data_IF_148361809329
#
_entry.id   IF_148361809329
#
_cell.length_a   1.000
_cell.length_b   1.000
_cell.length_c   1.000
_cell.angle_alpha   90.00
_cell.angle_beta   90.00
_cell.angle_gamma   90.00
#
_symmetry.space_group_name_H-M   'P 1'
#
loop_
_entity.id
_entity.type
_entity.pdbx_description
1 polymer ?
#
# COMPACT_ATOMS: atom_id res chain seq x y z
N UNK A 1 19.01 -55.49 -9.83
CA UNK A 1 18.44 -54.13 -10.77
C UNK A 1 17.67 -53.32 -10.12
N UNK A 2 17.02 -53.26 -8.84
CA UNK A 2 16.19 -52.37 -8.05
C UNK A 2 16.81 -51.61 -7.05
N UNK A 3 18.26 -51.53 -6.87
CA UNK A 3 18.78 -50.71 -5.67
C UNK A 3 18.86 -49.13 -6.38
N UNK A 4 19.05 -48.87 -7.61
CA UNK A 4 18.93 -47.38 -8.10
C UNK A 4 18.03 -46.86 -8.00
N UNK A 5 16.70 -47.12 -8.15
CA UNK A 5 15.67 -46.26 -8.29
C UNK A 5 15.18 -45.76 -6.80
N UNK A 6 15.27 -45.76 -5.42
CA UNK A 6 15.54 -45.80 -4.27
C UNK A 6 16.56 -44.67 -3.98
N UNK A 7 17.84 -44.83 -4.60
CA UNK A 7 18.91 -44.14 -4.41
C UNK A 7 18.72 -42.82 -5.30
N UNK A 8 18.45 -42.63 -6.85
CA UNK A 8 18.00 -41.51 -7.67
C UNK A 8 16.97 -41.02 -6.31
N UNK A 9 16.06 -41.35 -6.15
CA UNK A 9 14.67 -40.68 -5.35
C UNK A 9 15.18 -39.85 -4.19
N UNK A 10 16.26 -40.23 -3.20
CA UNK A 10 16.88 -40.01 -2.30
C UNK A 10 18.31 -38.62 -2.85
N UNK A 11 18.71 -39.33 -4.08
CA UNK A 11 19.64 -37.82 -4.31
C UNK A 11 18.69 -36.69 -4.88
N UNK A 12 17.66 -37.04 -5.45
CA UNK A 12 16.55 -35.85 -6.25
C UNK A 12 16.08 -34.97 -4.76
N UNK A 13 15.37 -35.77 -3.93
CA UNK A 13 15.06 -34.78 -2.73
C UNK A 13 15.99 -34.43 -2.29
N UNK A 14 17.33 -34.70 -2.19
CA UNK A 14 18.45 -33.82 -1.35
C UNK A 14 18.79 -32.91 -2.04
N UNK A 15 18.58 -32.80 -3.22
CA UNK A 15 19.09 -31.49 -4.11
C UNK A 15 18.09 -30.40 -4.06
N UNK A 16 16.92 -30.96 -4.20
CA UNK A 16 15.66 -29.89 -4.27
C UNK A 16 15.91 -29.51 -2.71
N UNK A 17 16.33 -29.73 -1.52
CA UNK A 17 16.02 -29.41 0.12
C UNK A 17 17.63 -28.82 0.02
N UNK A 18 18.38 -28.84 -0.58
CA UNK A 18 19.43 -28.01 -0.37
C UNK A 18 19.16 -27.15 -1.27
N UNK A 19 18.75 -26.91 -2.45
CA UNK A 19 18.57 -26.10 -3.27
C UNK A 19 17.27 -24.73 -3.02
N UNK A 20 16.05 -25.43 -1.54
CA UNK A 20 15.17 -24.76 -1.11
C UNK A 20 16.00 -23.85 -0.14
N UNK A 21 16.79 -24.74 0.60
CA UNK A 21 17.61 -23.67 1.86
C UNK A 21 18.34 -22.43 1.31
N UNK A 22 19.04 -22.86 0.33
CA UNK A 22 19.92 -21.86 -0.26
C UNK A 22 19.52 -20.73 -0.78
N UNK A 23 18.14 -20.73 -1.79
CA UNK A 23 17.01 -19.81 -2.16
C UNK A 23 16.31 -18.81 -1.08
N UNK A 24 16.03 -19.99 0.20
CA UNK A 24 15.76 -19.39 1.23
C UNK A 24 16.98 -18.00 1.83
N UNK A 25 17.88 -18.40 1.98
CA UNK A 25 19.14 -17.67 2.74
C UNK A 25 19.20 -16.62 1.52
N UNK A 26 19.81 -16.84 0.40
CA UNK A 26 19.89 -15.80 -0.83
C UNK A 26 18.88 -14.70 -0.73
N UNK A 27 17.74 -14.91 -0.73
CA UNK A 27 16.40 -13.67 -0.76
C UNK A 27 16.60 -13.19 0.55
N UNK A 28 16.54 -13.60 1.92
CA UNK A 28 17.10 -13.17 3.15
C UNK A 28 17.89 -12.05 2.98
N UNK A 29 19.23 -12.56 2.38
CA UNK A 29 20.43 -11.82 2.46
C UNK A 29 20.36 -10.78 1.31
N UNK A 30 19.68 -10.68 0.34
CA UNK A 30 19.21 -9.99 -1.26
C UNK A 30 18.69 -8.88 -0.65
N UNK A 31 17.21 -9.10 0.57
CA UNK A 31 16.38 -8.25 1.17
C UNK A 31 16.87 -7.29 2.26
N UNK A 32 17.62 -7.76 3.04
CA UNK A 32 18.98 -7.17 3.82
C UNK A 32 19.68 -6.35 3.55
N UNK A 33 20.68 -6.88 2.36
CA UNK A 33 21.67 -5.97 1.51
C UNK A 33 20.82 -4.74 0.78
N UNK A 34 19.31 -4.83 0.44
CA UNK A 34 18.94 -3.86 -0.59
C UNK A 34 18.03 -2.81 0.47
N UNK A 35 18.13 -2.90 1.74
CA UNK A 35 17.49 -2.12 3.13
C UNK A 35 18.94 -1.91 3.35
N UNK A 36 19.87 -2.16 3.86
CA UNK A 36 21.13 -1.85 4.09
C UNK A 36 21.47 -0.57 3.45
N UNK A 37 21.44 -0.94 1.64
CA UNK A 37 21.52 -0.18 0.80
C UNK A 37 20.79 1.39 0.65
N UNK A 38 19.33 1.38 0.99
CA UNK A 38 18.59 2.35 1.18
C UNK A 38 19.11 3.42 2.44
N UNK A 39 19.18 2.48 3.30
CA UNK A 39 20.01 3.14 4.46
C UNK A 39 21.09 3.74 4.66
N UNK A 40 22.36 3.72 4.28
CA UNK A 40 23.21 3.87 3.12
C UNK A 40 22.66 5.74 2.60
N UNK A 41 22.47 4.94 1.14
CA UNK A 41 21.89 5.85 0.69
C UNK A 41 21.45 7.53 1.37
N UNK A 42 19.95 6.85 1.88
CA UNK A 42 19.44 8.01 2.55
C UNK A 42 20.44 8.46 4.08
N UNK A 43 21.46 8.21 4.22
CA UNK A 43 22.25 8.61 5.53
C UNK A 43 22.97 9.43 4.84
N UNK A 44 23.64 8.50 3.56
CA UNK A 44 24.54 10.31 2.56
C UNK A 44 23.63 11.14 2.20
N UNK A 45 22.13 10.85 1.78
CA UNK A 45 21.71 12.52 1.77
C UNK A 45 21.56 13.23 2.64
N UNK A 46 21.07 12.68 4.01
CA UNK A 46 20.97 13.07 5.21
C UNK A 46 22.38 14.07 5.66
N UNK A 47 23.35 13.56 5.41
CA UNK A 47 24.72 14.75 5.43
C UNK A 47 24.98 15.35 4.43
N UNK A 48 24.84 15.14 3.11
CA UNK A 48 25.35 15.48 1.50
C UNK A 48 24.66 16.95 1.35
N UNK A 49 23.71 17.56 2.10
CA UNK A 49 22.19 18.43 1.73
C UNK A 49 22.38 19.79 2.79
N UNK A 50 23.34 19.97 2.81
CA UNK A 50 23.61 21.67 3.65
C UNK A 50 21.87 22.95 3.28
N UNK A 51 21.60 22.75 2.19
CA UNK A 51 20.50 23.46 1.51
C UNK A 51 18.60 23.04 1.70
N UNK A 52 19.17 21.50 2.51
CA UNK A 52 17.93 21.29 2.53
C UNK A 52 16.86 21.39 3.85
N UNK A 53 15.46 21.72 3.73
CA UNK A 53 14.67 22.12 4.79
C UNK A 53 15.35 20.75 5.96
N UNK A 54 14.86 21.49 7.20
CA UNK A 54 15.75 20.58 8.25
C UNK A 54 14.47 19.25 8.87
N UNK A 55 13.14 19.88 8.03
CA UNK A 55 12.50 18.77 8.21
C UNK A 55 12.57 17.45 7.11
N UNK A 56 13.20 17.82 5.83
CA UNK A 56 13.39 16.80 4.92
C UNK A 56 14.57 15.95 5.38
N UNK A 57 15.13 16.83 5.90
CA UNK A 57 16.51 16.19 6.63
C UNK A 57 16.47 14.98 7.37
N UNK A 58 15.68 15.15 8.55
CA UNK A 58 14.54 14.80 9.96
C UNK A 58 14.09 13.27 9.02
N UNK A 59 13.55 13.36 7.89
CA UNK A 59 12.83 12.36 7.11
C UNK A 59 13.82 11.35 6.67
N UNK A 60 14.92 12.00 5.63
CA UNK A 60 16.53 10.97 5.62
C UNK A 60 17.07 10.47 6.86
N UNK A 61 16.74 10.44 7.76
CA UNK A 61 17.26 10.10 9.08
C UNK A 61 16.30 8.81 9.27
N UNK A 62 15.53 9.68 9.85
CA UNK A 62 14.16 7.79 10.05
C UNK A 62 13.94 6.82 8.79
N UNK A 63 13.87 7.29 7.60
CA UNK A 63 13.97 6.31 6.21
C UNK A 63 15.34 5.67 6.71
N UNK A 64 16.40 6.51 7.48
CA UNK A 64 17.87 5.43 7.35
C UNK A 64 17.91 4.72 8.37
N UNK A 65 17.60 4.83 9.27
CA UNK A 65 17.74 4.20 10.58
C UNK A 65 16.35 3.22 10.72
N UNK A 66 15.66 3.59 9.64
CA UNK A 66 14.10 2.07 9.75
C UNK A 66 14.43 1.36 8.77
N UNK A 67 15.29 1.45 7.66
CA UNK A 67 15.98 0.96 6.78
C UNK A 67 16.98 0.08 7.39
N UNK A 68 17.88 0.65 8.48
CA UNK A 68 19.16 -0.09 9.00
C UNK A 68 18.47 -1.30 9.92
N UNK A 69 17.63 -0.94 10.81
CA UNK A 69 16.94 -1.60 11.39
C UNK A 69 16.09 -2.85 10.64
N UNK A 70 15.55 -2.84 9.58
CA UNK A 70 14.63 -3.74 9.02
C UNK A 70 16.39 -4.71 8.01
N UNK A 71 16.79 -4.05 8.14
CA UNK A 71 17.92 -5.11 7.58
C UNK A 71 18.21 -5.98 8.53
N UNK A 72 18.74 -5.42 9.85
CA UNK A 72 19.13 -6.26 10.97
C UNK A 72 18.08 -7.52 11.25
N UNK A 73 16.77 -6.93 11.17
CA UNK A 73 15.62 -7.75 11.80
C UNK A 73 15.52 -9.16 10.59
N UNK A 74 15.58 -9.13 9.36
CA UNK A 74 15.84 -10.30 8.18
C UNK A 74 16.34 -11.20 8.78
N UNK A 75 17.62 -10.78 8.89
CA UNK A 75 18.77 -11.27 8.89
C UNK A 75 18.78 -12.21 10.33
N UNK A 76 18.48 -11.80 11.45
CA UNK A 76 18.04 -12.46 12.79
C UNK A 76 16.99 -13.03 12.74
N UNK A 77 15.94 -12.71 11.81
CA UNK A 77 14.42 -13.82 12.04
C UNK A 77 15.33 -15.23 11.08
N UNK A 78 16.12 -14.77 10.20
CA UNK A 78 16.47 -16.05 9.48
C UNK A 78 17.77 -16.84 10.23
N UNK A 79 18.49 -16.43 11.00
CA UNK A 79 19.38 -16.85 11.63
C UNK A 79 18.70 -17.20 12.81
N UNK A 80 17.42 -17.35 13.64
CA UNK A 80 16.96 -17.72 14.49
C UNK A 80 15.85 -19.09 13.55
N UNK A 81 15.73 -18.86 12.45
CA UNK A 81 15.27 -20.54 12.17
C UNK A 81 15.62 -21.48 11.80
N UNK A 82 17.41 -20.94 11.50
CA UNK A 82 18.79 -21.95 11.54
C UNK A 82 18.60 -22.52 12.65
N UNK A 83 18.96 -21.52 13.82
CA UNK A 83 19.33 -22.17 15.24
C UNK A 83 18.30 -22.81 16.31
N UNK A 84 17.08 -22.77 15.81
CA UNK A 84 15.96 -23.26 16.41
C UNK A 84 15.35 -24.81 15.76
N UNK A 85 15.83 -24.79 14.67
CA UNK A 85 16.09 -26.24 13.70
C UNK A 85 17.22 -27.19 14.22
N UNK A 86 18.17 -26.49 14.08
CA UNK A 86 19.36 -27.06 14.70
C UNK A 86 18.97 -27.95 16.26
N UNK A 87 18.71 -26.73 17.37
CA UNK A 87 18.06 -27.23 18.66
C UNK A 87 17.14 -28.69 18.45
N UNK A 88 16.01 -28.55 17.46
CA UNK A 88 15.50 -29.21 17.68
C UNK A 88 15.86 -30.51 16.80
N UNK A 89 17.19 -31.00 16.52
CA UNK A 89 17.64 -31.92 15.73
C UNK A 89 17.25 -32.25 14.26
N UNK A 90 16.45 -30.93 13.77
CA UNK A 90 15.93 -31.24 12.26
C UNK A 90 17.17 -31.34 11.49
N UNK A 91 18.24 -29.97 12.08
CA UNK A 91 19.52 -29.98 11.20
C UNK A 91 20.39 -30.51 12.10
N UNK A 92 20.82 -31.68 11.54
CA UNK A 92 22.31 -32.22 11.76
C UNK A 92 23.72 -31.18 11.05
N UNK A 93 24.59 -30.64 12.15
CA UNK A 93 25.67 -30.17 11.79
C UNK A 93 26.17 -31.15 11.62
N UNK A 94 27.53 -31.74 11.14
CA UNK A 94 28.53 -32.43 11.38
C UNK A 94 29.56 -31.92 12.11
N UNK A 95 29.81 -30.61 12.38
CA UNK A 95 30.71 -29.80 13.59
C UNK A 95 29.29 -29.27 14.45
N UNK A 96 29.39 -29.41 15.63
CA UNK A 96 28.57 -29.25 16.30
C UNK A 96 28.91 -28.01 17.37
N UNK A 97 29.41 -26.97 17.16
CA UNK A 97 30.34 -25.99 17.95
C UNK A 97 29.27 -24.73 19.11
N UNK A 98 28.94 -24.56 20.08
CA UNK A 98 28.64 -23.31 20.78
C UNK A 98 29.11 -22.17 20.08
N UNK A 99 30.05 -22.05 19.35
CA UNK A 99 30.09 -20.88 18.55
C UNK A 99 29.59 -20.94 17.28
N UNK A 100 28.99 -21.96 16.75
CA UNK A 100 28.35 -21.77 15.22
C UNK A 100 27.10 -21.00 15.78
N UNK A 101 26.78 -20.65 16.49
CA UNK A 101 25.02 -19.88 17.04
C UNK A 101 25.51 -18.42 16.92
N UNK A 102 26.40 -17.97 18.04
CA UNK A 102 26.66 -17.08 17.97
C UNK A 102 27.61 -16.05 17.15
N UNK A 103 28.07 -17.13 15.88
CA UNK A 103 28.58 -16.54 14.54
C UNK A 103 27.76 -16.23 13.87
N UNK A 104 26.55 -17.04 13.98
CA UNK A 104 25.21 -16.76 13.33
C UNK A 104 24.69 -15.60 13.02
N UNK A 105 24.26 -15.16 14.61
CA UNK A 105 23.77 -14.16 15.56
C UNK A 105 24.63 -12.74 14.61
N UNK A 106 25.56 -13.17 15.50
CA UNK A 106 26.68 -11.40 14.84
C UNK A 106 27.08 -11.46 13.16
N UNK A 107 27.22 -12.88 12.65
CA UNK A 107 27.64 -12.00 11.32
C UNK A 107 25.71 -11.63 10.24
N UNK A 108 24.55 -11.70 11.05
CA UNK A 108 23.48 -11.43 10.93
C UNK A 108 23.62 -9.32 10.87
N UNK A 109 24.66 -8.95 10.88
CA UNK A 109 24.95 -7.56 10.90
C UNK A 109 25.73 -7.18 9.00
N UNK A 110 26.12 -8.64 8.75
CA UNK A 110 27.06 -8.42 7.18
C UNK A 110 26.39 -9.02 6.62
N UNK A 111 25.31 -8.60 5.14
CA UNK A 111 24.30 -9.60 4.41
C UNK A 111 25.24 -10.81 3.86
N UNK A 112 26.52 -9.87 2.96
CA UNK A 112 27.29 -11.21 2.18
C UNK A 112 28.27 -11.73 3.35
N UNK A 113 28.57 -11.77 3.86
CA UNK A 113 29.18 -12.54 4.81
C UNK A 113 28.31 -13.69 5.61
N UNK A 114 27.41 -12.92 6.05
CA UNK A 114 26.02 -13.86 6.35
C UNK A 114 25.60 -15.16 5.45
N UNK A 115 25.23 -14.83 3.84
CA UNK A 115 25.02 -15.49 3.01
C UNK A 115 26.38 -16.42 2.79
N UNK A 116 27.64 -16.44 2.81
CA UNK A 116 28.73 -17.14 2.20
C UNK A 116 28.77 -18.06 3.35
N UNK A 117 28.46 -17.63 4.91
CA UNK A 117 29.07 -18.75 5.56
C UNK A 117 28.04 -19.73 5.63
N UNK A 118 26.27 -19.34 6.25
CA UNK A 118 25.28 -20.06 6.20
C UNK A 118 25.00 -20.83 4.54
N UNK A 119 25.60 -20.43 3.43
CA UNK A 119 25.87 -21.43 2.31
C UNK A 119 26.69 -22.45 2.66
N UNK A 120 27.78 -22.30 3.24
CA UNK A 120 29.15 -23.10 3.51
C UNK A 120 29.28 -24.42 4.10
N UNK A 121 28.64 -23.28 5.35
CA UNK A 121 29.17 -23.84 6.74
C UNK A 121 27.66 -24.73 7.23
N UNK A 122 26.37 -24.19 7.07
CA UNK A 122 25.18 -24.43 7.13
C UNK A 122 25.08 -25.65 5.82
N UNK A 123 24.36 -24.59 5.20
CA UNK A 123 23.82 -26.15 3.99
C UNK A 123 25.02 -27.33 3.25
N UNK A 124 25.93 -26.79 2.74
CA UNK A 124 26.66 -27.95 2.59
C UNK A 124 26.65 -28.74 3.64
N UNK A 125 26.81 -28.78 5.06
CA UNK A 125 27.29 -29.65 6.11
C UNK A 125 25.67 -30.22 6.06
N UNK A 126 24.38 -29.40 5.78
CA UNK A 126 23.54 -30.19 5.81
C UNK A 126 23.18 -31.75 6.18
N UNK A 127 23.32 -32.56 6.68
CA UNK A 127 23.08 -33.99 7.10
C UNK A 127 21.67 -34.26 7.48
N UNK A 128 20.44 -34.25 6.60
CA UNK A 128 19.31 -34.25 7.38
C UNK A 128 19.00 -36.05 7.50
N UNK A 129 18.65 -36.22 9.03
CA UNK A 129 18.31 -37.11 9.87
C UNK A 129 16.97 -37.49 9.26
N UNK A 130 16.44 -38.65 8.78
CA UNK A 130 14.69 -38.37 8.54
C UNK A 130 13.99 -38.76 9.48
N UNK A 131 13.79 -37.83 10.84
CA UNK A 131 12.93 -38.11 11.85
C UNK A 131 11.59 -38.14 11.48
N UNK A 132 10.51 -38.86 11.47
CA UNK A 132 9.25 -38.80 11.35
C UNK A 132 8.68 -37.08 12.07
N UNK A 133 9.26 -36.53 12.62
CA UNK A 133 9.06 -35.03 12.73
C UNK A 133 8.90 -33.80 11.46
N UNK A 134 10.36 -34.06 10.61
CA UNK A 134 10.32 -33.65 9.09
C UNK A 134 9.07 -34.25 8.16
N UNK A 135 8.45 -35.61 8.51
CA UNK A 135 7.37 -36.09 7.26
C UNK A 135 5.97 -35.55 7.96
N UNK A 136 5.92 -35.35 9.41
CA UNK A 136 4.70 -34.10 10.02
C UNK A 136 4.84 -32.63 9.27
N UNK A 137 5.61 -32.20 8.50
CA UNK A 137 5.24 -31.35 7.63
C UNK A 137 3.97 -31.58 6.50
N UNK A 138 3.92 -32.75 6.24
CA UNK A 138 2.33 -33.58 5.95
C UNK A 138 1.84 -33.69 7.19
N UNK A 139 1.24 -32.70 7.78
CA UNK A 139 -0.48 -32.75 8.27
C UNK A 139 -0.24 -32.51 9.47
N UNK A 140 0.39 -31.83 10.66
CA UNK A 140 0.28 -31.21 12.09
C UNK A 140 0.49 -29.85 12.03
N UNK A 141 0.86 -28.50 10.99
CA UNK A 141 0.77 -27.58 11.20
C UNK A 141 -0.65 -26.65 10.84
N UNK A 142 -1.37 -26.66 11.63
CA UNK A 142 -2.82 -25.91 11.50
C UNK A 142 -2.62 -24.41 11.87
N UNK A 143 -0.89 -24.08 11.95
CA UNK A 143 -0.48 -22.85 11.30
C UNK A 143 0.03 -22.45 10.08
N UNK A 144 -0.71 -22.39 9.06
CA UNK A 144 -0.10 -22.61 7.59
C UNK A 144 0.64 -21.73 7.68
N UNK A 145 1.89 -22.40 6.42
CA UNK A 145 3.18 -22.09 5.98
C UNK A 145 2.35 -21.07 4.46
N UNK A 146 1.24 -21.32 4.02
CA UNK A 146 -0.14 -20.68 3.40
C UNK A 146 0.31 -19.82 3.33
N UNK A 147 0.12 -18.99 4.50
CA UNK A 147 0.67 -16.98 5.01
C UNK A 147 2.29 -16.20 4.36
N UNK A 148 3.01 -16.93 4.30
CA UNK A 148 4.04 -16.90 3.71
C UNK A 148 4.58 -16.91 2.19
N UNK A 149 3.98 -17.74 2.04
CA UNK A 149 4.22 -17.70 0.14
C UNK A 149 3.30 -16.86 -0.36
N UNK A 150 2.10 -16.40 0.71
CA UNK A 150 0.96 -15.89 0.37
C UNK A 150 1.63 -13.98 -0.28
N UNK A 151 3.25 -13.61 0.95
CA UNK A 151 3.29 -12.08 0.21
C UNK A 151 3.74 -12.09 -0.78
N UNK A 152 4.60 -13.18 -1.77
CA UNK A 152 5.84 -13.26 -3.12
C UNK A 152 4.36 -13.27 -4.03
N UNK A 153 3.28 -13.51 -3.82
CA UNK A 153 2.08 -13.31 -4.62
C UNK A 153 1.87 -11.44 -4.98
N UNK A 154 2.11 -11.21 -3.76
CA UNK A 154 2.00 -9.58 -4.08
C UNK A 154 2.86 -8.91 -4.95
N UNK A 155 4.12 -9.53 -4.85
CA UNK A 155 5.21 -8.62 -5.67
C UNK A 155 5.32 -9.44 -6.65
N UNK A 156 4.87 -10.52 -7.33
CA UNK A 156 4.93 -11.54 -8.44
C UNK A 156 4.38 -11.01 -9.65
N UNK A 157 4.70 -9.97 -10.61
CA UNK A 157 4.01 -9.34 -11.54
C UNK A 157 4.02 -10.74 -12.98
N UNK A 158 2.56 -11.50 -13.25
CA UNK A 158 2.56 -12.43 -14.14
C UNK A 158 2.39 -11.67 -15.41
N UNK A 159 2.52 -12.29 -16.95
CA UNK A 159 2.38 -11.63 -17.95
C UNK A 159 0.78 -10.82 -18.24
N UNK A 160 -0.20 -11.69 -17.65
CA UNK A 160 -1.35 -10.72 -17.45
C UNK A 160 -1.65 -9.99 -16.63
N UNK A 161 -1.08 -9.49 -15.33
CA UNK A 161 -0.95 -8.42 -14.69
C UNK A 161 -0.12 -7.26 -15.46
N UNK A 162 0.87 -7.87 -16.22
CA UNK A 162 1.80 -6.82 -16.98
C UNK A 162 0.50 -5.86 -17.88
N UNK A 163 -0.08 -7.30 -18.96
CA UNK A 163 -1.02 -6.65 -20.19
C UNK A 163 -2.58 -5.85 -19.63
N UNK A 164 -3.19 -6.39 -18.82
CA UNK A 164 -4.37 -5.54 -17.81
C UNK A 164 -3.16 -4.37 -17.29
N UNK A 165 -2.14 -4.20 -16.90
CA UNK A 165 -1.51 -3.07 -16.48
C UNK A 165 -1.14 -1.86 -17.42
N UNK A 166 -1.03 -2.36 -18.54
CA UNK A 166 -1.13 -1.53 -20.05
C UNK A 166 -2.28 -0.54 -20.48
N UNK A 167 -3.23 -1.62 -20.48
CA UNK A 167 -4.52 -1.66 -20.69
C UNK A 167 -5.16 -0.48 -20.17
N UNK A 168 -5.11 -0.68 -18.79
CA UNK A 168 -5.33 0.51 -17.43
C UNK A 168 -4.78 1.62 -17.95
N UNK A 169 -3.64 1.57 -17.88
CA UNK A 169 -2.82 2.78 -17.78
C UNK A 169 -3.16 3.88 -19.08
N UNK A 170 -3.41 2.91 -20.01
CA UNK A 170 -3.34 3.27 -21.77
C UNK A 170 -4.87 4.17 -21.84
N UNK A 171 -5.98 3.83 -21.04
CA UNK A 171 -6.89 4.38 -20.73
C UNK A 171 -7.47 5.40 -20.14
N UNK A 172 -6.37 5.36 -19.16
CA UNK A 172 -6.31 6.72 -18.02
C UNK A 172 -5.77 7.76 -18.89
N UNK A 173 -4.73 7.36 -19.19
CA UNK A 173 -3.61 8.41 -19.95
C UNK A 173 -5.03 9.23 -21.27
N UNK A 174 -5.76 8.53 -21.89
CA UNK A 174 -6.72 8.59 -23.06
C UNK A 174 -7.93 9.39 -22.18
N UNK A 175 -8.32 9.17 -21.03
CA UNK A 175 -9.39 10.02 -20.65
C UNK A 175 -8.92 11.22 -19.41
N UNK A 176 -7.40 11.16 -19.51
CA UNK A 176 -6.71 12.52 -18.28
C UNK A 176 -6.72 13.58 -19.83
N UNK A 177 -6.46 12.90 -21.14
CA UNK A 177 -5.97 13.81 -21.90
C UNK A 177 -7.44 14.48 -22.46
N UNK A 178 -8.42 13.44 -22.82
CA UNK A 178 -9.63 14.11 -23.15
C UNK A 178 -10.93 14.66 -21.95
N UNK A 179 -10.84 14.13 -20.79
CA UNK A 179 -11.27 14.62 -19.57
C UNK A 179 -11.02 15.91 -18.90
N UNK A 180 -9.51 16.04 -18.48
CA UNK A 180 -8.68 16.38 -17.89
C UNK A 180 -9.37 18.43 -17.59
N UNK A 181 -10.11 18.80 -19.14
CA UNK A 181 -10.50 19.96 -19.66
C UNK A 181 -11.56 20.45 -18.69
N UNK A 182 -12.82 19.28 -18.61
CA UNK A 182 -14.04 19.07 -17.78
C UNK A 182 -13.62 19.94 -16.26
N UNK A 183 -12.55 19.78 -15.48
CA UNK A 183 -11.74 20.38 -14.12
C UNK A 183 -12.45 18.72 -13.38
N UNK A 184 -12.72 17.65 -13.74
CA UNK A 184 -13.14 16.66 -13.06
C UNK A 184 -11.61 15.58 -12.87
N UNK A 185 -11.00 15.21 -12.13
CA UNK A 185 -9.92 14.47 -12.09
C UNK A 185 -10.33 12.92 -11.55
N UNK A 186 -10.33 12.29 -12.84
CA UNK A 186 -10.79 11.32 -12.96
C UNK A 186 -8.98 10.12 -12.34
N UNK A 187 -8.36 10.82 -12.07
CA UNK A 187 -6.89 9.87 -11.42
C UNK A 187 -7.90 8.81 -9.94
N UNK A 188 -8.26 9.44 -9.41
CA UNK A 188 -8.54 8.90 -8.15
C UNK A 188 -9.61 7.48 -8.38
N UNK A 189 -10.45 8.13 -9.17
CA UNK A 189 -11.13 6.59 -9.94
C UNK A 189 -10.33 5.86 -10.57
N UNK A 190 -9.12 5.87 -11.51
CA UNK A 190 -8.33 4.96 -11.73
C UNK A 190 -8.08 4.42 -10.48
N UNK A 191 -7.09 5.00 -9.47
CA UNK A 191 -6.76 4.21 -8.19
C UNK A 191 -7.67 3.14 -7.47
N UNK A 192 -8.20 3.65 -7.82
CA UNK A 192 -9.42 2.27 -7.55
C UNK A 192 -9.86 1.27 -7.89
N UNK A 193 -10.03 1.30 -9.45
CA UNK A 193 -9.97 0.63 -10.63
C UNK A 193 -9.09 -0.75 -10.18
N UNK A 194 -7.58 0.33 -10.68
CA UNK A 194 -5.96 -0.76 -10.51
C UNK A 194 -5.84 -1.31 -9.70
N UNK A 195 -6.61 -0.81 -8.13
CA UNK A 195 -6.79 -1.58 -6.82
C UNK A 195 -7.04 -2.89 -6.75
N UNK A 196 -8.48 -2.13 -7.77
CA UNK A 196 -9.47 -3.89 -7.53
C UNK A 196 -8.99 -4.99 -8.57
N UNK A 197 -7.97 -4.66 -9.16
CA UNK A 197 -7.36 -5.65 -10.51
C UNK A 197 -6.15 -6.06 -9.87
N UNK A 198 -5.29 -5.23 -9.57
CA UNK A 198 -4.06 -5.71 -9.57
C UNK A 198 -3.14 -6.07 -8.44
N UNK A 199 -3.96 -5.59 -7.33
CA UNK A 199 -3.47 -5.40 -5.30
C UNK A 199 -2.40 -4.77 -5.54
N UNK A 200 -2.48 -3.74 -3.81
CA UNK A 200 -1.11 -3.95 -3.17
C UNK A 200 0.32 -3.10 -4.45
N UNK A 201 1.41 -3.76 -4.59
CA UNK A 201 2.35 -3.37 -4.75
C UNK A 201 2.08 -2.87 -6.36
N UNK A 202 0.99 -4.07 -6.97
CA UNK A 202 1.39 -3.66 -8.41
C UNK A 202 0.54 -2.52 -8.58
N UNK A 203 -0.63 -2.51 -7.76
CA UNK A 203 -1.65 -1.36 -8.42
C UNK A 203 -0.64 0.04 -8.20
N UNK A 204 0.14 0.21 -6.66
CA UNK A 204 0.66 0.83 -6.72
C UNK A 204 2.02 1.61 -7.41
N UNK A 205 3.03 0.13 -8.30
CA UNK A 205 3.52 1.01 -9.14
C UNK A 205 3.04 1.10 -10.75
N UNK A 206 1.72 0.86 -10.98
CA UNK A 206 1.20 1.07 -11.98
C UNK A 206 0.26 2.31 -12.02
N UNK A 207 0.06 3.18 -10.72
CA UNK A 207 -0.63 3.94 -10.18
C UNK A 207 0.77 5.30 -10.11
N UNK A 208 2.08 5.05 -9.77
CA UNK A 208 2.87 5.99 -10.14
C UNK A 208 3.17 6.48 -11.42
N UNK A 209 3.29 4.91 -12.02
CA UNK A 209 3.41 5.47 -13.57
C UNK A 209 2.58 6.27 -14.01
N UNK A 210 1.20 5.90 -13.82
CA UNK A 210 -0.04 6.66 -14.48
C UNK A 210 0.57 8.26 -14.12
N UNK A 211 0.62 8.59 -12.91
CA UNK A 211 1.20 10.12 -12.37
C UNK A 211 2.03 10.45 -13.10
N UNK A 212 3.25 9.72 -13.10
CA UNK A 212 4.46 10.28 -14.44
C UNK A 212 4.14 10.68 -15.42
N UNK A 213 3.19 9.52 -16.09
CA UNK A 213 3.33 9.43 -17.48
C UNK A 213 2.15 10.69 -17.85
N UNK A 214 1.12 11.20 -17.11
CA UNK A 214 -0.12 11.80 -17.13
C UNK A 214 0.87 13.43 -17.12
N UNK A 215 1.61 13.81 -16.42
CA UNK A 215 2.72 14.81 -16.41
C UNK A 215 3.30 15.12 -17.10
N UNK A 216 4.14 13.86 -18.20
CA UNK A 216 4.91 13.79 -19.18
C UNK A 216 4.41 13.62 -20.37
N UNK A 217 2.76 13.82 -20.70
CA UNK A 217 2.27 14.17 -21.63
C UNK A 217 1.58 15.26 -21.64
N UNK A 218 1.18 15.74 -20.04
CA UNK A 218 1.34 17.16 -19.97
C UNK A 218 1.92 17.94 -20.56
N UNK A 219 3.51 17.67 -20.51
CA UNK A 219 5.10 18.45 -20.67
C UNK A 219 5.04 19.27 -18.98
N UNK A 220 4.51 18.76 -18.03
CA UNK A 220 4.73 19.09 -16.69
C UNK A 220 5.59 18.53 -16.20
N UNK A 221 6.37 17.48 -16.25
CA UNK A 221 7.39 16.66 -15.96
C UNK A 221 8.10 17.22 -14.58
N UNK A 222 8.78 18.03 -15.21
CA UNK A 222 9.44 19.13 -14.05
C UNK A 222 8.72 19.29 -12.67
N UNK A 223 7.69 20.09 -12.75
CA UNK A 223 6.27 19.98 -11.88
C UNK A 223 5.93 18.68 -10.57
N UNK A 224 7.35 17.35 -11.12
CA UNK A 224 7.01 16.58 -10.59
C UNK A 224 7.62 16.76 -8.98
N UNK A 225 6.32 16.14 -7.67
CA UNK A 225 6.99 16.63 -6.02
C UNK A 225 6.40 15.52 -5.64
N UNK A 226 7.48 14.99 -4.61
CA UNK A 226 7.71 13.77 -3.91
C UNK A 226 5.93 13.94 -3.30
N UNK A 227 5.85 14.92 -2.94
CA UNK A 227 4.43 14.84 -1.85
C UNK A 227 3.02 14.68 -2.50
N UNK A 228 2.95 14.69 -3.78
CA UNK A 228 1.90 13.98 -4.88
C UNK A 228 2.20 12.63 -5.02
N UNK A 229 3.86 12.71 -5.55
CA UNK A 229 4.05 11.48 -5.97
C UNK A 229 3.67 10.13 -5.52
N UNK A 230 3.82 10.20 -3.63
CA UNK A 230 3.42 9.51 -2.88
C UNK A 230 1.88 9.28 -2.59
N UNK A 231 1.03 10.21 -3.60
CA UNK A 231 -0.25 9.79 -3.32
C UNK A 231 -1.02 8.72 -4.04
N UNK A 232 -0.87 8.02 -5.10
CA UNK A 232 -0.97 6.88 -5.80
C UNK A 232 -0.56 6.19 -5.07
N UNK A 233 0.66 5.85 -4.50
CA UNK A 233 1.11 5.13 -3.87
C UNK A 233 0.12 4.40 -2.57
N UNK A 234 0.18 5.45 -1.51
CA UNK A 234 -0.75 5.42 -0.57
C UNK A 234 -2.46 4.83 -1.24
N UNK A 235 -2.30 5.58 -1.81
CA UNK A 235 -3.94 5.31 -2.24
C UNK A 235 -4.77 3.99 -2.70
N UNK A 236 -3.69 3.55 -3.76
CA UNK A 236 -3.78 2.28 -4.08
C UNK A 236 -3.67 1.30 -3.03
N UNK A 237 -2.53 1.10 -2.69
CA UNK A 237 -2.57 0.27 -1.01
C UNK A 237 -3.55 0.69 -0.13
N UNK A 238 -4.11 1.29 0.06
CA UNK A 238 -5.28 1.62 0.93
C UNK A 238 -6.72 0.85 0.44
N UNK A 239 -6.78 1.32 -1.06
CA UNK A 239 -7.79 0.48 -1.56
C UNK A 239 -7.95 -0.85 -1.61
N UNK A 240 -6.67 -1.27 -1.93
CA UNK A 240 -6.38 -3.04 -2.27
C UNK A 240 -6.57 -3.53 -0.70
N UNK A 241 -6.53 -3.16 0.47
CA UNK A 241 -6.39 -3.47 1.73
C UNK A 241 -7.89 -3.40 2.07
N UNK A 242 -8.79 -2.57 1.30
CA UNK A 242 -10.40 -2.16 1.98
C UNK A 242 -10.88 -3.36 0.89
N UNK A 243 -10.70 -3.72 -0.34
CA UNK A 243 -11.02 -4.76 -1.28
C UNK A 243 -10.94 -6.06 -0.50
N UNK A 244 -9.55 -6.30 -0.12
CA UNK A 244 -9.14 -7.62 0.36
C UNK A 244 -10.15 -8.04 1.90
N UNK A 245 -10.62 -6.45 2.49
CA UNK A 245 -11.61 -6.58 3.38
C UNK A 245 -12.80 -7.21 3.31
N UNK A 246 -13.29 -6.40 1.94
CA UNK A 246 -14.57 -6.73 1.57
C UNK A 246 -14.84 -7.91 1.02
N UNK A 247 -13.83 -8.94 0.34
CA UNK A 247 -14.08 -10.18 -0.54
C UNK A 247 -14.58 -11.20 0.63
N UNK A 248 -13.37 -10.99 1.87
CA UNK A 248 -13.34 -11.76 2.74
C UNK A 248 -14.50 -12.03 3.66
N UNK A 249 -15.23 -11.15 4.50
CA UNK A 249 -16.17 -10.07 4.72
C UNK A 249 -17.06 -9.18 4.73
N UNK A 250 -17.84 -9.40 3.94
CA UNK A 250 -19.12 -8.41 3.24
C UNK A 250 -19.65 -7.98 4.37
N UNK A 251 -20.52 -8.19 5.51
CA UNK A 251 -20.80 -7.77 6.21
C UNK A 251 -19.94 -6.92 7.34
N UNK A 252 -18.95 -7.49 7.43
CA UNK A 252 -17.39 -7.05 8.44
C UNK A 252 -16.76 -5.43 7.69
N UNK A 253 -16.77 -5.66 6.32
CA UNK A 253 -16.53 -4.53 5.83
C UNK A 253 -17.29 -3.67 5.57
N UNK A 254 -18.77 -4.04 5.35
CA UNK A 254 -19.77 -2.29 5.71
C UNK A 254 -19.92 -1.90 7.19
N UNK A 255 -19.74 -2.59 7.78
CA UNK A 255 -19.43 -2.45 9.30
C UNK A 255 -18.06 -0.94 9.31
N UNK A 256 -16.64 -1.55 8.75
CA UNK A 256 -15.68 -1.15 8.96
C UNK A 256 -15.53 0.10 8.47
N UNK A 257 -16.51 -0.16 7.10
CA UNK A 257 -16.42 1.00 6.42
C UNK A 257 -17.07 2.08 7.22
N UNK A 258 -18.04 1.99 7.13
CA UNK A 258 -18.46 3.02 8.26
C UNK A 258 -17.42 3.87 9.72
N UNK A 259 -17.30 2.93 10.30
CA UNK A 259 -16.53 2.86 11.18
C UNK A 259 -15.22 4.14 10.49
N UNK A 260 -14.40 3.51 9.41
CA UNK A 260 -13.28 4.15 8.74
C UNK A 260 -13.97 5.99 8.01
N UNK A 261 -14.89 5.87 7.96
CA UNK A 261 -15.91 6.87 7.54
C UNK A 261 -15.66 8.27 8.81
N UNK A 262 -16.44 7.49 9.84
CA UNK A 262 -16.80 8.53 11.32
C UNK A 262 -14.98 8.94 11.58
N UNK A 263 -13.88 7.93 11.61
CA UNK A 263 -12.60 8.48 11.90
C UNK A 263 -11.95 9.16 11.11
N UNK A 264 -12.53 9.10 9.65
CA UNK A 264 -12.02 10.32 8.67
C UNK A 264 -12.80 11.39 8.66
N UNK A 265 -13.70 11.79 9.03
CA UNK A 265 -14.61 13.38 8.81
C UNK A 265 -14.52 13.35 10.53
N UNK A 266 -13.90 12.26 11.43
CA UNK A 266 -13.90 13.39 12.73
C UNK A 266 -11.98 13.64 12.54
N UNK A 267 -11.58 12.96 11.97
CA UNK A 267 -9.68 13.86 11.84
C UNK A 267 -9.58 14.92 11.29
N UNK A 268 -10.70 15.60 10.43
CA UNK A 268 -10.99 16.48 9.53
C UNK A 268 -11.52 17.67 10.39
N UNK A 269 -12.38 17.16 10.84
CA UNK A 269 -12.96 18.41 12.33
C UNK A 269 -12.05 18.60 13.30
N UNK A 270 -11.54 17.44 13.59
CA UNK A 270 -10.30 17.58 14.77
C UNK A 270 -8.66 18.74 13.72
N UNK A 271 -8.29 18.19 12.79
CA UNK A 271 -7.55 19.52 11.85
C UNK A 271 -8.12 20.74 11.67
N UNK A 272 -9.31 20.67 11.47
CA UNK A 272 -10.35 22.21 11.26
C UNK A 272 -10.54 22.69 12.70
N UNK A 273 -10.45 22.18 13.93
CA UNK A 273 -10.64 23.21 15.03
C UNK A 273 -9.20 23.19 15.66
N UNK A 274 -8.22 22.44 15.42
CA UNK A 274 -6.82 22.73 15.82
C UNK A 274 -6.57 23.96 14.53
N UNK A 275 -6.50 24.12 13.55
CA UNK A 275 -6.38 25.40 12.94
C UNK A 275 -6.79 26.58 13.20
N UNK A 276 -8.59 26.29 13.53
CA UNK A 276 -9.16 27.29 13.79
C UNK A 276 -8.58 28.28 15.32
N UNK A 277 -8.63 27.43 16.67
CA UNK A 277 -7.96 27.70 18.07
C UNK A 277 -6.39 28.41 17.70
N UNK A 278 -5.30 28.41 16.49
CA UNK A 278 -3.85 28.48 16.80
C UNK A 278 -3.97 30.03 16.64
N UNK A 279 -5.04 30.73 16.42
CA UNK A 279 -4.97 32.16 16.06
C UNK A 279 -5.64 33.21 16.34
N UNK A 280 -4.70 34.18 16.56
CA UNK A 280 -5.28 35.54 16.91
C UNK A 280 -5.16 36.11 15.37
N UNK A 281 -6.72 35.59 14.70
CA UNK A 281 -6.45 36.67 13.37
C UNK A 281 -7.05 37.59 13.16
N UNK A 282 -6.27 38.64 13.11
CA UNK A 282 -6.60 39.74 12.07
C UNK A 282 -6.75 39.48 11.13
N UNK A 283 -7.99 39.55 10.39
CA UNK A 283 -8.69 39.54 9.03
C UNK A 283 -7.39 39.19 8.08
N UNK A 284 -7.79 38.43 7.31
CA UNK A 284 -7.30 37.97 6.19
C UNK A 284 -8.54 38.43 5.12
N UNK A 285 -8.24 39.20 4.38
CA UNK A 285 -8.94 39.78 3.36
C UNK A 285 -8.75 39.05 2.11
N UNK A 286 -10.15 38.04 1.98
CA UNK A 286 -10.75 37.48 0.58
C UNK A 286 -10.72 38.06 -0.25
N UNK A 287 -10.43 37.98 -1.35
CA UNK A 287 -11.72 39.04 -2.33
C UNK A 287 -12.52 39.53 -2.09
N UNK A 288 -12.96 40.45 -2.83
CA UNK A 288 -14.34 40.89 -2.72
C UNK A 288 -15.53 40.73 -3.33
N UNK A 289 -15.18 39.55 -4.24
CA UNK A 289 -16.36 38.62 -5.18
C UNK A 289 -17.20 37.69 -4.12
N UNK A 290 -16.80 37.26 -3.29
CA UNK A 290 -16.87 36.43 -1.95
C UNK A 290 -17.95 36.78 -0.76
N UNK A 291 -17.54 37.99 -0.09
CA UNK A 291 -18.15 38.78 1.36
C UNK A 291 -17.72 37.97 2.32
N UNK A 292 -16.80 36.73 2.48
CA UNK A 292 -16.33 36.38 3.59
C UNK A 292 -14.73 36.52 4.27
N UNK A 293 -15.07 37.51 5.27
CA UNK A 293 -13.77 38.11 5.53
C UNK A 293 -12.77 37.41 6.76
N UNK A 294 -13.56 35.83 7.45
CA UNK A 294 -13.18 35.09 8.12
C UNK A 294 -13.36 33.97 7.79
N UNK A 295 -12.65 32.75 8.41
CA UNK A 295 -13.22 31.49 8.19
C UNK A 295 -14.28 31.76 9.32
N UNK A 296 -15.60 32.16 8.36
CA UNK A 296 -16.78 31.95 9.06
C UNK A 296 -17.10 31.01 9.50
N UNK A 297 -18.12 31.04 10.87
CA UNK A 297 -19.18 29.75 11.06
C UNK A 297 -19.99 29.05 10.08
N UNK A 298 -20.10 30.01 8.78
CA UNK A 298 -20.75 29.10 7.53
C UNK A 298 -19.75 28.44 7.00
N UNK A 299 -18.69 28.08 7.00
CA UNK A 299 -18.09 27.05 6.24
C UNK A 299 -17.71 25.75 7.34
N UNK A 300 -17.78 26.06 8.72
CA UNK A 300 -17.71 25.09 9.86
C UNK A 300 -19.62 24.36 9.55
N UNK A 301 -20.78 24.91 9.40
CA UNK A 301 -22.12 24.71 9.25
C UNK A 301 -22.09 23.90 7.51
N UNK A 302 -21.33 24.36 6.63
CA UNK A 302 -21.39 23.61 5.43
C UNK A 302 -20.93 21.98 5.72
N UNK A 303 -19.35 22.33 6.30
CA UNK A 303 -18.66 21.52 6.35
C UNK A 303 -19.18 20.62 7.11
N UNK A 304 -19.92 20.50 8.27
CA UNK A 304 -20.67 19.93 9.02
C UNK A 304 -21.98 19.04 8.53
N UNK A 305 -23.16 19.79 7.63
CA UNK A 305 -24.32 19.60 7.23
C UNK A 305 -23.47 18.84 5.74
N UNK A 306 -22.23 19.18 4.94
CA UNK A 306 -21.80 18.12 4.08
C UNK A 306 -21.36 16.58 4.68
N UNK A 307 -20.85 16.48 6.20
CA UNK A 307 -20.34 15.65 6.52
C UNK A 307 -21.52 14.49 7.16
N UNK A 308 -22.19 15.07 7.70
CA UNK A 308 -23.81 14.55 8.16
C UNK A 308 -24.61 13.80 6.97
N UNK A 309 -24.69 14.83 5.85
CA UNK A 309 -25.27 13.55 4.28
C UNK A 309 -24.26 12.78 3.81
N UNK A 310 -22.94 12.97 4.18
CA UNK A 310 -22.14 11.65 3.37
C UNK A 310 -22.22 10.54 4.89
N UNK A 311 -22.18 10.80 6.02
CA UNK A 311 -22.67 9.54 7.30
C UNK A 311 -23.60 9.29 6.64
N UNK A 312 -24.60 9.97 6.68
CA UNK A 312 -26.59 10.22 6.24
C UNK A 312 -26.71 8.90 5.69
N UNK A 313 -25.87 8.99 4.18
CA UNK A 313 -26.56 8.64 3.24
C UNK A 313 -25.74 7.01 3.62
N UNK A 314 -24.58 6.95 4.05
CA UNK A 314 -23.06 5.43 3.95
C UNK A 314 -24.22 4.73 4.94
N UNK A 315 -24.93 5.34 5.92
CA UNK A 315 -25.28 4.76 7.60
C UNK A 315 -26.94 3.99 6.58
N UNK A 316 -27.55 5.08 5.88
CA UNK A 316 -28.71 4.41 5.54
C UNK A 316 -28.59 3.23 4.83
N UNK A 317 -27.36 3.54 3.53
CA UNK A 317 -27.32 2.42 2.59
C UNK A 317 -26.41 0.92 3.41
N UNK A 318 -25.98 1.31 4.78
CA UNK A 318 -25.44 0.20 5.13
C UNK A 318 -26.38 -0.41 6.29
N UNK A 319 -27.17 0.27 7.27
CA UNK A 319 -28.17 -0.41 7.36
C UNK A 319 -29.78 -1.14 6.56
N UNK A 320 -29.39 -0.72 5.55
CA UNK A 320 -30.49 -1.28 4.50
C UNK A 320 -29.97 -2.54 4.17
N UNK A 321 -28.62 -2.93 4.04
CA UNK A 321 -28.08 -3.72 3.57
C UNK A 321 -28.00 -4.57 4.46
N UNK A 322 -27.81 -4.54 5.62
CA UNK A 322 -27.76 -5.12 7.28
C UNK A 322 -29.25 -6.11 7.50
N UNK A 323 -30.14 -5.03 7.31
CA UNK A 323 -31.40 -5.66 7.64
C UNK A 323 -32.32 -6.34 6.50
N UNK A 324 -31.53 -6.50 5.36
CA UNK A 324 -32.22 -6.93 3.92
C UNK A 324 -31.77 -8.60 4.32
N UNK A 325 -32.63 -9.27 4.89
CA UNK A 325 -32.45 -10.92 4.70
C UNK A 325 -32.29 -11.66 3.91
N UNK A 326 -33.46 -11.54 2.60
CA UNK A 326 -33.24 -12.34 1.35
C UNK A 326 -31.79 -12.10 0.96
N UNK A 327 -30.96 -13.27 -0.18
CA UNK A 327 -30.16 -13.28 -0.69
C UNK A 327 -31.24 -12.46 -2.27
N UNK A 328 -31.01 -10.75 -2.81
CA UNK A 328 -32.06 -10.60 -4.19
C UNK A 328 -30.79 -10.20 -4.63
N UNK A 329 -30.90 -10.04 -6.07
CA UNK A 329 -30.35 -8.92 -7.49
C UNK A 329 -30.36 -7.64 -6.61
N UNK A 330 -31.36 -7.53 -5.79
CA UNK A 330 -31.00 -5.98 -5.43
C UNK A 330 -30.53 -5.71 -4.41
N UNK A 331 -30.22 -6.46 -3.33
CA UNK A 331 -29.20 -7.08 -2.30
C UNK A 331 -27.47 -6.62 -2.80
N UNK A 332 -27.75 -7.64 -3.79
CA UNK A 332 -25.97 -7.55 -4.89
C UNK A 332 -25.93 -5.94 -5.22
N UNK A 333 -27.03 -5.63 -5.11
CA UNK A 333 -26.61 -4.23 -6.36
C UNK A 333 -26.37 -3.22 -5.39
N UNK A 334 -27.02 -3.46 -4.22
CA UNK A 334 -26.91 -2.24 -3.06
C UNK A 334 -25.78 -2.24 -2.49
N UNK A 335 -25.10 -3.86 -2.48
CA UNK A 335 -23.77 -3.50 -1.99
C UNK A 335 -22.55 -3.38 -3.22
N UNK A 336 -22.86 -3.33 -4.16
CA UNK A 336 -22.22 -2.88 -5.07
C UNK A 336 -21.61 -1.69 -4.99
N UNK A 337 -23.14 -0.86 -4.73
CA UNK A 337 -23.13 0.98 -4.82
C UNK A 337 -22.36 1.27 -3.47
N UNK A 338 -22.93 0.44 -2.26
CA UNK A 338 -22.04 0.66 -1.33
C UNK A 338 -20.64 0.54 -0.86
N UNK A 339 -20.11 -0.58 -1.34
CA UNK A 339 -18.68 -0.32 -1.48
C UNK A 339 -18.11 0.90 -2.67
N UNK A 340 -18.83 0.98 -3.42
CA UNK A 340 -18.73 1.94 -4.76
C UNK A 340 -18.55 3.34 -3.89
N UNK A 341 -19.41 3.96 -2.85
CA UNK A 341 -19.80 4.92 -2.24
C UNK A 341 -18.46 4.92 -1.51
N UNK A 342 -18.06 4.01 -0.73
CA UNK A 342 -17.66 3.73 0.30
C UNK A 342 -15.93 3.88 0.26
N UNK A 343 -15.40 3.38 -1.25
CA UNK A 343 -14.35 3.91 -1.44
C UNK A 343 -14.04 4.55 -2.19
N UNK A 344 -15.16 5.66 -3.03
CA UNK A 344 -14.52 6.80 -3.61
C UNK A 344 -15.00 8.05 -2.24
N UNK A 345 -15.04 7.90 -1.30
CA UNK A 345 -15.50 8.62 -0.42
C UNK A 345 -14.16 8.95 0.59
N UNK A 346 -13.87 7.36 0.86
CA UNK A 346 -12.62 7.66 1.36
C UNK A 346 -11.62 7.72 0.73
N UNK A 347 -10.92 7.80 -0.19
CA UNK A 347 -10.37 8.14 -0.97
C UNK A 347 -10.07 10.04 -1.26
N UNK A 348 -11.25 10.17 -1.28
CA UNK A 348 -11.32 11.88 -1.47
C UNK A 348 -11.21 12.87 -0.31
N UNK A 349 -11.74 12.08 0.87
CA UNK A 349 -11.53 12.76 1.91
C UNK A 349 -10.18 12.21 2.46
N UNK A 350 -9.56 11.35 2.01
CA UNK A 350 -8.13 11.54 3.13
C UNK A 350 -7.35 12.52 2.12
N UNK A 351 -7.02 11.77 0.64
CA UNK A 351 -6.21 12.44 -0.75
C UNK A 351 -6.40 13.85 -0.60
N UNK A 352 -7.85 13.83 -1.20
CA UNK A 352 -8.34 15.52 -1.63
C UNK A 352 -8.76 16.20 -0.66
N UNK A 353 -9.22 16.21 0.81
CA UNK A 353 -9.78 16.96 0.97
C UNK A 353 -8.20 16.94 2.85
N UNK A 354 -7.82 16.41 3.13
CA UNK A 354 -7.06 16.12 4.69
C UNK A 354 -5.36 16.11 3.59
N UNK A 355 -5.00 15.68 2.47
CA UNK A 355 -3.68 15.83 1.98
C UNK A 355 -3.72 16.36 1.04
N UNK A 356 -4.39 16.75 0.35
CA UNK A 356 -4.18 17.77 -0.86
C UNK A 356 -4.00 18.98 -1.14
N UNK A 357 -4.61 20.01 0.30
CA UNK A 357 -4.20 21.26 0.89
C UNK A 357 -2.86 21.55 1.05
N UNK A 358 -1.88 20.35 1.99
CA UNK A 358 -1.07 20.53 2.34
C UNK A 358 -0.26 19.84 0.86
N UNK A 359 -0.61 18.95 0.42
CA UNK A 359 0.23 18.73 -0.66
C UNK A 359 0.16 20.12 -2.28
N UNK A 360 -0.72 20.84 -1.79
CA UNK A 360 -0.35 21.69 -2.90
C UNK A 360 0.43 22.97 -2.49
N UNK A 361 0.13 23.85 -1.00
CA UNK A 361 0.92 24.27 -0.50
C UNK A 361 2.25 24.38 -0.60
N UNK A 362 2.68 22.68 -0.19
CA UNK A 362 3.71 22.88 -0.19
C UNK A 362 4.69 22.53 -1.42
N UNK A 363 4.22 21.82 -2.42
CA UNK A 363 4.45 22.27 -3.92
C UNK A 363 4.81 23.52 -4.48
N UNK A 364 3.54 24.27 -4.22
CA UNK A 364 3.70 25.30 -4.62
C UNK A 364 4.98 26.85 -3.83
N UNK A 365 5.11 26.38 -2.55
CA UNK A 365 6.26 26.41 -2.10
C UNK A 365 7.43 26.84 -2.55
N UNK A 366 7.89 25.15 -2.54
CA UNK A 366 8.76 24.33 -3.40
C UNK A 366 8.94 25.21 -5.16
N UNK A 367 8.08 25.38 -6.10
CA UNK A 367 8.16 25.65 -7.40
C UNK A 367 8.37 27.22 -7.80
N UNK A 368 7.47 27.90 -6.25
CA UNK A 368 7.69 29.67 -5.95
C UNK A 368 8.13 29.29 -4.55
N UNK A 369 9.65 29.85 -4.40
CA UNK A 369 9.60 30.12 -3.17
C UNK A 369 9.76 31.39 -2.41
N UNK A 370 9.23 32.43 -3.35
CA UNK A 370 8.92 33.85 -3.10
C UNK A 370 7.48 33.90 -2.58
N UNK A 371 6.61 32.47 -2.93
CA UNK A 371 4.97 32.19 -2.03
C UNK A 371 5.21 33.04 -0.80
N UNK A 372 4.23 33.53 -0.24
CA UNK A 372 3.24 33.79 1.41
C UNK A 372 2.69 32.70 1.65
N UNK A 373 2.46 31.88 0.67
CA UNK A 373 1.49 30.91 1.38
C UNK A 373 2.62 29.68 2.25
N UNK A 374 1.57 30.35 3.97
CA UNK A 374 2.09 29.31 4.91
C UNK A 374 1.19 28.32 5.24
N UNK A 375 1.23 26.99 5.31
CA UNK A 375 0.31 25.71 5.87
C UNK A 375 -0.65 26.69 6.68
N UNK A 376 -0.32 27.28 8.08
CA UNK A 376 -0.98 27.84 8.85
C UNK A 376 -2.23 28.75 7.94
N UNK A 377 -1.82 29.44 7.28
CA UNK A 377 -2.57 30.91 7.18
C UNK A 377 -3.34 30.21 5.77
N UNK A 378 -2.89 29.22 4.58
CA UNK A 378 -3.76 29.32 3.47
C UNK A 378 -4.33 27.71 3.58
N UNK A 379 -4.08 26.74 4.44
CA UNK A 379 -5.09 25.68 4.73
C UNK A 379 -6.37 25.21 4.15
N UNK A 380 -7.11 25.81 5.19
CA UNK A 380 -8.70 26.32 5.15
C UNK A 380 -8.69 26.71 3.81
N UNK A 381 -8.49 27.92 3.20
CA UNK A 381 -8.67 28.74 1.98
C UNK A 381 -8.22 27.67 0.76
N UNK A 382 -7.75 26.88 0.89
CA UNK A 382 -7.14 26.09 -0.48
C UNK A 382 -8.25 24.96 -0.20
N UNK A 383 -8.29 23.83 1.08
CA UNK A 383 -8.79 22.88 1.63
C UNK A 383 -10.69 23.44 0.74
N UNK A 384 -11.21 24.43 0.74
CA UNK A 384 -12.97 24.72 0.46
C UNK A 384 -13.01 24.53 -0.77
N UNK A 385 -12.44 25.43 -1.81
CA UNK A 385 -13.06 24.84 -3.20
C UNK A 385 -12.99 23.46 -3.02
N UNK A 386 -11.65 22.68 -2.38
CA UNK A 386 -11.64 21.07 -3.27
C UNK A 386 -13.00 20.42 -2.65
N UNK A 387 -13.28 20.85 -1.24
CA UNK A 387 -14.38 19.90 -0.97
C UNK A 387 -16.10 20.22 -1.63
N UNK A 388 -15.91 21.99 -2.04
CA UNK A 388 -17.15 22.02 -2.86
C UNK A 388 -17.08 21.33 -4.24
N UNK A 389 -16.44 21.44 -4.65
CA UNK A 389 -16.23 20.40 -6.01
C UNK A 389 -16.16 18.80 -5.93
N UNK A 390 -15.74 18.63 -4.55
CA UNK A 390 -16.17 17.12 -4.39
C UNK A 390 -18.23 16.93 -4.30
N UNK A 391 -18.64 17.95 -3.52
CA UNK A 391 -20.26 17.77 -3.65
C UNK A 391 -20.77 17.26 -4.90
N UNK A 392 -20.04 17.63 -6.18
CA UNK A 392 -20.29 17.10 -6.78
C UNK A 392 -20.11 15.70 -8.00
N UNK A 393 -18.09 15.77 -7.86
CA UNK A 393 -17.59 14.82 -7.87
C UNK A 393 -17.96 13.40 -7.34
N UNK A 394 -18.38 13.18 -6.17
CA UNK A 394 -18.63 12.33 -5.22
C UNK A 394 -19.37 11.12 -5.60
N UNK A 395 -20.85 11.82 -6.06
CA UNK A 395 -22.09 11.32 -6.83
C UNK A 395 -20.99 10.73 -8.17
N UNK A 396 -21.04 11.57 -8.71
CA UNK A 396 -20.83 10.89 -10.21
C UNK A 396 -19.68 10.12 -10.21
N UNK A 397 -18.57 10.12 -9.44
CA UNK A 397 -17.25 9.16 -9.11
C UNK A 397 -18.35 7.81 -8.91
N UNK A 398 -19.01 8.23 -7.89
CA UNK A 398 -19.69 6.86 -7.19
C UNK A 398 -20.78 5.91 -8.18
N UNK A 399 -21.56 7.03 -9.07
CA UNK A 399 -22.27 6.55 -10.17
C UNK A 399 -21.72 5.67 -11.51
N UNK A 400 -20.40 6.60 -11.47
CA UNK A 400 -19.56 6.08 -12.81
C UNK A 400 -19.06 4.89 -12.05
N UNK A 401 -18.49 4.61 -10.77
CA UNK A 401 -17.99 3.48 -10.52
C UNK A 401 -18.80 2.15 -10.11
N UNK A 402 -19.74 2.36 -9.55
CA UNK A 402 -20.73 1.77 -9.15
C UNK A 402 -21.56 0.89 -10.65
N UNK A 403 -21.24 1.59 -11.56
CA UNK A 403 -21.96 1.05 -13.24
C UNK A 403 -20.46 -0.08 -13.29
N UNK A 404 -19.48 0.94 -13.26
CA UNK A 404 -18.44 0.06 -13.81
C UNK A 404 -18.00 -1.55 -12.65
N UNK A 405 -18.56 -1.49 -11.84
CA UNK A 405 -17.87 -2.58 -10.76
C UNK A 405 -18.83 -3.97 -11.26
N UNK A 406 -20.01 -3.82 -11.56
CA UNK A 406 -20.60 -4.77 -12.08
C UNK A 406 -19.79 -5.68 -13.32
N UNK A 407 -19.02 -5.12 -14.21
CA UNK A 407 -18.51 -5.70 -15.59
C UNK A 407 -16.98 -6.30 -14.83
N UNK A 408 -16.88 -4.96 -14.15
CA UNK A 408 -15.46 -5.40 -13.29
C UNK A 408 -14.88 -6.79 -12.56
N UNK A 409 -16.54 -6.85 -11.67
CA UNK A 409 -16.20 -8.40 -10.73
C UNK A 409 -16.58 -9.46 -11.92
N UNK A 410 -16.78 -9.38 -13.17
CA UNK A 410 -17.42 -10.61 -14.48
C UNK A 410 -15.57 -10.83 -14.81
N UNK A 411 -15.10 -9.51 -15.22
CA UNK A 411 -13.57 -9.74 -15.85
C UNK A 411 -12.70 -10.48 -14.49
N UNK A 412 -12.73 -9.98 -13.42
CA UNK A 412 -11.69 -9.90 -12.58
C UNK A 412 -11.94 -11.71 -12.13
N UNK A 413 -13.29 -12.00 -11.70
CA UNK A 413 -12.97 -13.52 -12.26
C UNK A 413 -12.52 -14.57 -12.75
N UNK A 414 -12.77 -13.56 -13.89
CA UNK A 414 -12.50 -14.51 -15.29
C UNK A 414 -10.83 -14.48 -15.30
N UNK A 415 -10.48 -13.41 -15.11
CA UNK A 415 -8.86 -12.85 -14.90
C UNK A 415 -8.28 -14.10 -13.71
N UNK A 416 -8.65 -13.96 -12.62
CA UNK A 416 -8.37 -15.08 -11.28
C UNK A 416 -8.12 -16.53 -11.85
N UNK A 417 -9.75 -16.90 -12.68
CA UNK A 417 -9.78 -17.96 -12.97
C UNK A 417 -8.46 -19.00 -13.99
N UNK A 418 -8.21 -17.58 -14.91
CA UNK A 418 -7.00 -18.18 -15.99
C UNK A 418 -5.71 -17.95 -15.29
N UNK A 419 -5.67 -17.52 -14.38
CA UNK A 419 -4.13 -17.40 -13.54
C UNK A 419 -4.14 -18.54 -12.90
N UNK A 420 -5.05 -19.13 -12.32
CA UNK A 420 -5.38 -20.69 -11.66
C UNK A 420 -4.68 -21.28 -12.68
N UNK A 421 -5.20 -21.49 -13.91
CA UNK A 421 -5.23 -22.34 -15.01
C UNK A 421 -4.05 -22.40 -15.84
N UNK A 422 -3.61 -21.27 -15.57
CA UNK A 422 -2.07 -21.05 -16.59
C UNK A 422 -1.22 -21.99 -15.41
N UNK A 423 -1.25 -22.24 -14.32
CA UNK A 423 0.01 -22.18 -13.26
C UNK A 423 -0.24 -23.96 -13.25
N UNK A 424 -1.06 -24.31 -13.44
CA UNK A 424 -1.15 -25.76 -13.61
C UNK A 424 -0.57 -26.19 -15.26
#
# INVERSE_FOLDING_TARGET
MLINSQQNLYITQRENEHFLFSRKTLYSSIASGLALFISLITLVMYASLDKVDVQTRNIFLIISVVALITSFIVLWRDAYFYIRNINLKNIHLKVRSKYTYYLLFLLGLFPPIYYCFVKEKIITNLSLVKTNQFINLKGVSKYSFKKLLSYKEFFKLDIIDIAISGLLLGLYLIVNATAGRSGLSFEFLFYIVISYFLRYFKAALVGILADFFGLLISGSVATWHWVYGIVPIISTFLMSMFFDLFEKNKKLSVILSNVFLWVTIASLFVIFWWQTSIKEISAIKISKTFGFKEISITTFVILGILSAVIVGIMTFLSVKYLLSKKESLTKNNLIVTLISFASVVLIIVIFRWIWGPFAFIRWKTWISPKSKLTLQKSYVIVMLPIIFRSIISIPIYTAILASLMIPLIHLRNKYIEKKIIGKY
#
